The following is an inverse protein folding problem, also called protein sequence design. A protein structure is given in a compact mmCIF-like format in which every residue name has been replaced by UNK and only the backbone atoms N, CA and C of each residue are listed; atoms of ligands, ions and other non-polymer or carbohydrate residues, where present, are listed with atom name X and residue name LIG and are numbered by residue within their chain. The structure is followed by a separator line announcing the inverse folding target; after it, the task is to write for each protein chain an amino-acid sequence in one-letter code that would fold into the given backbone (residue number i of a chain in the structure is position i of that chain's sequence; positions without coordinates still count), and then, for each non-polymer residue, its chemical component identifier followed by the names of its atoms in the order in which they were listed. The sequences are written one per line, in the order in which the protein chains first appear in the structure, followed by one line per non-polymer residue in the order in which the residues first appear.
data_IF_768596095037
#
_entry.id   IF_768596095037
#
_cell.length_a   1.000
_cell.length_b   1.000
_cell.length_c   1.000
_cell.angle_alpha   90.00
_cell.angle_beta   90.00
_cell.angle_gamma   90.00
#
_symmetry.space_group_name_H-M   'P 1'
#
loop_
_entity.id
_entity.type
_entity.pdbx_description
1 polymer ?
#
# COMPACT_ATOMS: atom_id res chain seq x y z
N UNK A 1 -6.63 -33.35 -5.50
CA UNK A 1 -6.43 -32.33 -4.43
C UNK A 1 -6.68 -31.56 -5.20
N UNK A 2 -6.47 -30.65 -6.10
CA UNK A 2 -6.07 -29.68 -7.09
C UNK A 2 -8.01 -29.02 -6.83
N UNK A 3 -9.24 -29.66 -6.58
CA UNK A 3 -10.22 -29.09 -6.74
C UNK A 3 -10.95 -28.05 -5.57
N UNK A 4 -10.20 -28.59 -4.65
CA UNK A 4 -10.47 -28.03 -3.62
C UNK A 4 -10.04 -26.90 -3.35
N UNK A 5 -8.58 -26.85 -3.68
CA UNK A 5 -7.79 -24.91 -4.12
C UNK A 5 -8.40 -24.52 -4.40
N UNK A 6 -8.94 -24.62 -5.80
CA UNK A 6 -9.65 -24.11 -7.07
C UNK A 6 -11.18 -23.30 -6.30
N UNK A 7 -11.88 -24.00 -5.47
CA UNK A 7 -13.15 -23.67 -4.40
C UNK A 7 -12.28 -22.56 -3.42
N UNK A 8 -11.43 -23.03 -2.69
CA UNK A 8 -11.10 -21.40 -1.88
C UNK A 8 -10.90 -20.68 -2.32
N UNK A 9 -10.10 -20.68 -3.62
CA UNK A 9 -9.81 -19.48 -4.37
C UNK A 9 -10.89 -18.24 -4.84
N UNK A 10 -11.60 -18.83 -5.33
CA UNK A 10 -13.00 -18.53 -5.62
C UNK A 10 -13.93 -17.77 -4.67
N UNK A 11 -14.05 -18.63 -3.75
CA UNK A 11 -14.92 -18.06 -2.55
C UNK A 11 -13.80 -16.84 -1.74
N UNK A 12 -12.66 -16.74 -1.77
CA UNK A 12 -12.21 -15.44 -1.02
C UNK A 12 -12.11 -14.18 -2.18
N UNK A 13 -12.12 -14.72 -3.83
CA UNK A 13 -12.25 -13.33 -4.49
C UNK A 13 -13.64 -13.11 -4.35
N UNK A 14 -14.88 -13.86 -4.04
CA UNK A 14 -16.25 -13.57 -4.08
C UNK A 14 -16.36 -12.68 -2.94
N UNK A 15 -15.60 -13.06 -1.84
CA UNK A 15 -15.65 -12.47 -0.75
C UNK A 15 -15.41 -10.79 -0.43
N UNK A 16 -13.85 -10.73 -1.56
CA UNK A 16 -13.25 -9.50 -1.94
C UNK A 16 -14.09 -8.84 -2.56
N UNK A 17 -14.33 -9.46 -3.57
CA UNK A 17 -15.70 -8.53 -4.53
C UNK A 17 -16.81 -7.80 -3.62
N UNK A 18 -17.45 -8.61 -2.94
CA UNK A 18 -18.50 -7.87 -1.82
C UNK A 18 -17.48 -6.95 -1.06
N UNK A 19 -16.27 -7.84 -0.72
CA UNK A 19 -16.07 -6.36 0.66
C UNK A 19 -16.20 -5.05 -0.22
N UNK A 20 -15.29 -5.04 -1.07
CA UNK A 20 -15.35 -3.94 -2.13
C UNK A 20 -16.26 -2.98 -2.87
N UNK A 21 -17.49 -4.25 -2.73
CA UNK A 21 -18.96 -3.39 -3.21
C UNK A 21 -19.40 -2.61 -2.48
N UNK A 22 -19.24 -3.10 -0.62
CA UNK A 22 -19.96 -2.54 0.26
C UNK A 22 -18.77 -1.17 1.30
N UNK A 23 -17.58 -1.22 1.10
CA UNK A 23 -16.47 -0.36 1.09
C UNK A 23 -16.85 1.20 0.12
N UNK A 24 -17.69 0.88 -1.07
CA UNK A 24 -17.60 1.30 -2.18
C UNK A 24 -18.75 2.17 -1.68
N UNK A 25 -19.81 1.55 -1.86
CA UNK A 25 -21.46 1.60 -1.22
C UNK A 25 -21.30 2.82 -0.39
N UNK A 26 -20.57 2.10 0.90
CA UNK A 26 -20.30 3.72 1.86
C UNK A 26 -19.71 4.67 1.48
N UNK A 27 -18.53 4.33 0.88
CA UNK A 27 -17.90 5.21 0.46
C UNK A 27 -18.86 6.96 -0.23
N UNK A 28 -19.70 5.85 -1.03
CA UNK A 28 -21.03 6.84 -2.25
C UNK A 28 -21.92 7.46 -1.21
N UNK A 29 -22.23 6.62 -0.17
CA UNK A 29 -23.88 6.90 0.70
C UNK A 29 -23.07 8.52 1.49
N UNK A 30 -22.10 8.47 1.99
CA UNK A 30 -21.30 9.58 2.55
C UNK A 30 -20.84 10.96 1.44
N UNK A 31 -20.52 10.21 0.42
CA UNK A 31 -20.74 11.19 -0.87
C UNK A 31 -22.02 11.89 -0.92
N UNK A 32 -22.71 11.40 -0.55
CA UNK A 32 -24.17 11.35 -1.33
C UNK A 32 -25.23 12.78 0.01
N UNK A 33 -24.57 12.07 0.77
CA UNK A 33 -24.77 13.32 2.52
C UNK A 33 -24.33 14.63 2.38
N UNK A 34 -22.94 14.11 2.07
CA UNK A 34 -22.28 15.53 1.40
C UNK A 34 -22.73 16.50 0.72
N UNK A 35 -23.44 16.00 -0.76
CA UNK A 35 -23.43 16.53 -1.74
C UNK A 35 -24.73 17.23 -1.37
N UNK A 36 -25.64 16.22 -0.63
CA UNK A 36 -27.18 16.97 -0.21
C UNK A 36 -27.07 18.23 0.90
N UNK A 37 -25.98 18.22 1.74
CA UNK A 37 -25.71 19.46 2.94
C UNK A 37 -25.15 20.01 2.48
N UNK A 38 -24.52 20.09 1.07
CA UNK A 38 -23.64 21.41 0.45
C UNK A 38 -24.23 21.63 -0.83
N UNK A 39 -25.62 21.60 -1.02
CA UNK A 39 -26.56 21.64 -2.49
C UNK A 39 -25.53 21.80 -3.46
N UNK A 40 -25.40 20.63 -3.75
CA UNK A 40 -23.86 20.36 -5.71
C UNK A 40 -25.08 20.27 -6.37
N UNK A 41 -25.05 20.32 -7.48
CA UNK A 41 -25.63 20.15 -8.65
C UNK A 41 -26.54 18.72 -8.91
N UNK A 42 -27.61 18.70 -9.35
CA UNK A 42 -28.29 17.75 -9.59
C UNK A 42 -27.94 16.57 -10.63
N UNK A 43 -26.78 16.97 -11.40
CA UNK A 43 -26.50 15.99 -12.06
C UNK A 43 -25.29 15.12 -11.21
N UNK A 44 -24.42 15.98 -10.37
CA UNK A 44 -23.44 15.09 -9.43
C UNK A 44 -24.25 13.86 -8.64
N UNK A 45 -25.34 14.64 -7.94
CA UNK A 45 -25.90 13.61 -7.16
C UNK A 45 -26.47 12.62 -7.68
N UNK A 46 -27.42 12.74 -9.01
CA UNK A 46 -27.66 11.46 -9.83
C UNK A 46 -26.60 10.50 -9.94
N UNK A 47 -25.51 10.96 -10.48
CA UNK A 47 -24.48 9.71 -10.60
C UNK A 47 -23.91 9.32 -9.14
N UNK A 48 -23.41 10.15 -8.35
CA UNK A 48 -23.19 9.49 -6.68
C UNK A 48 -24.49 8.58 -5.80
N UNK A 49 -26.05 8.66 -6.42
CA UNK A 49 -26.83 7.81 -6.00
C UNK A 49 -27.27 6.98 -7.05
N UNK A 50 -26.56 6.53 -8.04
CA UNK A 50 -26.61 5.60 -9.51
C UNK A 50 -25.54 4.58 -8.90
N UNK A 51 -24.77 5.04 -8.78
CA UNK A 51 -23.37 4.15 -8.16
C UNK A 51 -23.24 3.85 -7.02
N UNK A 52 -23.88 4.60 -6.26
CA UNK A 52 -23.97 3.69 -4.91
C UNK A 52 -24.91 2.53 -5.18
N UNK A 53 -26.12 2.99 -5.63
CA UNK A 53 -27.29 1.60 -6.09
C UNK A 53 -27.05 0.78 -6.13
N UNK A 54 -25.84 0.52 -7.44
CA UNK A 54 -25.69 -0.24 -8.45
C UNK A 54 -24.31 -1.07 -7.38
N UNK A 55 -23.11 -0.35 -6.50
CA UNK A 55 -22.63 -0.91 -5.84
C UNK A 55 -23.11 -2.12 -4.83
N UNK A 56 -23.85 -1.81 -4.08
CA UNK A 56 -25.22 -2.15 -2.90
C UNK A 56 -25.68 -3.19 -3.22
N UNK A 57 -26.05 -3.03 -4.68
CA UNK A 57 -27.20 -4.21 -5.09
C UNK A 57 -26.11 -5.63 -5.43
N UNK A 58 -25.00 -4.74 -6.17
CA UNK A 58 -24.04 -5.96 -6.54
C UNK A 58 -23.68 -6.82 -5.57
N UNK A 59 -23.36 -6.50 -4.64
CA UNK A 59 -22.88 -6.77 -3.16
C UNK A 59 -23.53 -7.71 -2.73
N UNK A 60 -24.81 -7.22 -2.88
CA UNK A 60 -25.72 -8.45 -1.92
C UNK A 60 -26.32 -9.57 -3.28
N UNK A 61 -26.44 -9.11 -4.51
CA UNK A 61 -27.13 -9.96 -5.29
C UNK A 61 -26.27 -10.76 -6.34
N UNK A 62 -25.78 -9.68 -6.84
CA UNK A 62 -24.42 -10.26 -8.16
C UNK A 62 -23.20 -9.58 -8.42
N UNK A 63 -22.21 -10.55 -7.34
CA UNK A 63 -21.26 -9.60 -6.93
C UNK A 63 -19.97 -9.33 -8.60
N UNK A 64 -20.63 -10.91 -9.54
CA UNK A 64 -20.16 -10.68 -10.92
C UNK A 64 -20.09 -9.20 -11.66
N UNK A 65 -21.00 -8.26 -11.89
CA UNK A 65 -20.83 -6.93 -11.88
C UNK A 65 -20.26 -6.13 -11.43
N UNK A 66 -19.53 -6.16 -10.41
CA UNK A 66 -18.72 -5.41 -9.40
C UNK A 66 -17.17 -5.50 -10.26
N UNK A 67 -16.87 -6.49 -11.24
CA UNK A 67 -15.63 -6.61 -11.08
C UNK A 67 -15.00 -5.19 -12.32
N UNK A 68 -15.76 -5.30 -13.23
CA UNK A 68 -14.89 -4.29 -14.39
C UNK A 68 -14.86 -3.04 -13.67
N UNK A 69 -15.59 -2.94 -12.48
CA UNK A 69 -15.78 -1.28 -11.91
C UNK A 69 -14.37 -1.95 -10.33
N UNK A 70 -14.38 -2.79 -9.98
CA UNK A 70 -13.45 -3.07 -9.03
C UNK A 70 -11.79 -3.42 -9.87
N UNK A 71 -11.55 -3.78 -11.08
CA UNK A 71 -10.60 -4.06 -11.72
C UNK A 71 -9.94 -2.40 -11.90
N UNK A 72 -11.21 -1.41 -12.61
CA UNK A 72 -10.52 -0.08 -12.69
C UNK A 72 -9.86 0.88 -11.86
N UNK A 73 -10.74 0.95 -10.26
CA UNK A 73 -11.02 1.73 -9.34
C UNK A 73 -9.51 0.74 -8.87
N UNK A 74 -9.35 -0.27 -8.53
CA UNK A 74 -7.66 -1.08 -7.90
C UNK A 74 -6.55 -0.61 -9.05
N UNK A 75 -6.45 -0.35 -10.68
CA UNK A 75 -5.52 -0.01 -11.17
C UNK A 75 -5.46 1.89 -11.11
N UNK A 76 -6.46 2.51 -11.11
CA UNK A 76 -6.30 3.55 -10.96
C UNK A 76 -5.76 3.92 -9.30
N UNK A 77 -6.26 3.26 -8.41
CA UNK A 77 -5.75 2.95 -7.15
C UNK A 77 -4.33 2.76 -6.75
N UNK A 78 -3.83 2.25 -7.48
CA UNK A 78 -2.48 1.18 -7.83
C UNK A 78 -1.46 2.76 -8.03
N UNK A 79 -2.05 2.99 -9.31
CA UNK A 79 -1.13 4.31 -9.90
C UNK A 79 -1.10 5.26 -8.84
N UNK A 80 -2.28 5.50 -8.48
CA UNK A 80 -2.12 6.96 -7.22
C UNK A 80 -1.05 6.60 -6.25
N UNK A 81 -1.40 5.34 -5.41
CA UNK A 81 -0.60 4.63 -4.54
C UNK A 81 0.61 4.83 -4.67
N UNK A 82 1.53 4.31 -5.96
CA UNK A 82 2.61 4.52 -6.19
C UNK A 82 2.86 5.53 -6.59
N UNK A 83 2.35 7.00 -6.76
CA UNK A 83 2.82 8.06 -7.24
C UNK A 83 2.89 8.80 -5.52
N UNK A 84 2.02 8.59 -4.73
CA UNK A 84 1.86 8.86 -3.22
C UNK A 84 2.94 8.30 -2.48
N UNK A 85 3.45 7.15 -2.54
CA UNK A 85 4.72 6.60 -2.13
C UNK A 85 6.13 7.48 -2.36
N UNK A 86 6.12 7.69 -3.56
CA UNK A 86 7.51 8.03 -3.91
C UNK A 86 7.24 9.39 -3.54
N UNK A 87 6.16 10.54 -3.54
CA UNK A 87 6.50 11.75 -3.21
C UNK A 87 6.40 11.65 -1.71
N UNK A 88 5.50 10.85 -1.01
CA UNK A 88 5.92 10.77 0.51
C UNK A 88 7.13 10.94 0.81
N UNK A 89 8.01 9.66 0.39
CA UNK A 89 9.78 9.05 0.53
C UNK A 89 10.63 9.89 0.17
N UNK A 90 9.89 11.22 -0.79
CA UNK A 90 11.17 12.27 -1.37
C UNK A 90 10.50 13.24 -0.29
N UNK A 91 9.51 13.85 0.18
CA UNK A 91 9.45 14.70 1.32
C UNK A 91 9.84 14.38 2.42
N UNK A 92 10.02 13.05 2.64
CA UNK A 92 10.74 13.05 4.04
C UNK A 92 12.20 12.85 3.95
N UNK A 93 12.47 12.63 3.15
CA UNK A 93 14.28 12.56 2.54
C UNK A 93 14.56 13.83 3.01
N UNK A 94 13.87 14.61 2.08
CA UNK A 94 14.29 16.09 1.77
C UNK A 94 14.16 16.36 2.99
N UNK A 95 13.45 16.62 3.84
CA UNK A 95 12.75 17.58 4.67
C UNK A 95 13.31 17.03 6.24
N UNK A 96 13.35 15.37 6.30
CA UNK A 96 13.69 15.09 7.66
C UNK A 96 15.09 14.45 7.33
N UNK A 97 15.60 13.78 6.39
CA UNK A 97 16.70 13.04 6.65
C UNK A 97 18.14 13.98 6.15
N UNK A 98 17.75 14.97 5.22
CA UNK A 98 18.53 15.90 4.22
C UNK A 98 18.95 16.76 5.33
N UNK A 99 17.88 17.36 6.35
CA UNK A 99 18.38 18.66 7.36
C UNK A 99 19.05 17.92 8.45
N UNK A 100 18.95 17.01 8.62
CA UNK A 100 19.62 16.16 9.79
C UNK A 100 21.02 15.42 9.43
N UNK A 101 21.04 15.29 8.37
CA UNK A 101 22.51 14.92 7.44
C UNK A 101 23.52 16.25 7.20
N UNK A 102 22.66 17.41 7.33
CA UNK A 102 22.92 18.92 6.94
C UNK A 102 24.16 19.11 8.39
N UNK A 103 23.00 19.04 9.49
CA UNK A 103 23.21 19.53 10.91
C UNK A 103 24.17 19.00 11.49
N UNK A 104 24.38 17.44 10.99
CA UNK A 104 25.32 15.99 11.54
C UNK A 104 27.14 16.62 11.20
N UNK A 105 26.70 16.98 9.60
CA UNK A 105 28.25 17.22 9.40
C UNK A 105 28.58 18.79 9.71
N UNK A 106 27.61 19.59 9.95
CA UNK A 106 27.85 21.02 10.16
C UNK A 106 28.69 20.80 11.65
N UNK A 107 28.25 19.85 12.74
CA UNK A 107 28.81 19.48 13.67
C UNK A 107 30.00 18.54 13.73
N UNK A 108 30.17 18.12 12.83
CA UNK A 108 31.49 17.09 12.43
C UNK A 108 31.21 15.72 13.16
N UNK A 109 29.66 15.57 13.11
CA UNK A 109 29.16 14.38 13.88
C UNK A 109 29.29 13.42 12.83
N UNK A 110 30.56 12.84 12.36
CA UNK A 110 29.99 11.64 10.88
C UNK A 110 30.28 10.11 11.85
N UNK A 111 28.66 9.64 11.71
CA UNK A 111 28.90 8.47 12.29
C UNK A 111 29.29 7.35 11.15
N UNK A 112 29.69 8.11 10.13
CA UNK A 112 30.17 6.91 9.00
C UNK A 112 32.38 7.23 9.05
N UNK A 113 32.59 8.31 9.57
CA UNK A 113 33.86 8.36 9.85
C UNK A 113 34.32 7.25 10.59
N UNK A 114 34.78 6.41 9.98
CA UNK A 114 35.69 4.76 10.12
C UNK A 114 36.98 5.73 10.08
N UNK A 115 37.56 6.29 11.00
CA UNK A 115 38.83 6.50 11.46
C UNK A 115 40.00 5.47 10.85
N UNK A 116 39.71 4.67 9.94
CA UNK A 116 40.80 3.73 9.59
C UNK A 116 41.51 4.06 8.14
N UNK A 117 42.50 4.62 7.59
CA UNK A 117 43.12 5.53 6.35
C UNK A 117 43.42 4.24 6.09
N UNK A 118 43.47 2.95 6.15
CA UNK A 118 43.60 1.27 5.67
C UNK A 118 42.25 0.59 6.36
N UNK A 119 42.48 -0.26 5.49
CA UNK A 119 41.24 -1.32 5.59
C UNK A 119 41.60 -2.71 7.07
N UNK A 120 40.47 -1.92 7.97
CA UNK A 120 40.59 -2.92 9.06
C UNK A 120 40.41 -4.68 8.61
N UNK A 121 41.93 -5.02 8.19
CA UNK A 121 41.14 -5.99 8.49
C UNK A 121 41.28 -6.74 9.43
N UNK A 122 40.62 -7.35 10.09
CA UNK A 122 40.40 -8.05 11.54
C UNK A 122 40.73 -9.85 10.82
N UNK A 123 42.00 -10.15 11.64
CA UNK A 123 42.08 -11.35 11.38
C UNK A 123 41.42 -12.25 12.70
N UNK A 124 40.34 -13.05 12.14
CA UNK A 124 39.76 -13.98 12.26
C UNK A 124 40.62 -15.23 13.04
N UNK A 125 40.11 -15.62 13.82
CA UNK A 125 40.98 -16.88 14.42
C UNK A 125 40.33 -18.20 13.54
N UNK A 126 41.01 -19.03 12.94
CA UNK A 126 40.79 -20.00 12.13
C UNK A 126 39.36 -20.61 12.81
N UNK A 127 39.56 -21.55 13.90
CA UNK A 127 38.78 -21.56 14.76
C UNK A 127 37.13 -21.21 14.88
N UNK A 128 37.04 -19.66 14.49
CA UNK A 128 35.64 -18.84 14.22
C UNK A 128 35.58 -18.71 12.86
N UNK A 129 36.15 -18.79 11.63
CA UNK A 129 36.09 -18.86 10.34
C UNK A 129 36.13 -20.42 9.54
N UNK A 130 34.85 -21.44 10.81
CA UNK A 130 34.64 -22.73 10.45
C UNK A 130 33.50 -22.63 9.56
N UNK A 131 33.70 -23.41 8.57
CA UNK A 131 32.18 -22.93 7.42
C UNK A 131 30.88 -23.61 8.03
N UNK A 132 31.13 -24.47 8.87
CA UNK A 132 30.03 -25.56 9.48
C UNK A 132 29.24 -24.74 10.58
N UNK A 133 30.03 -23.61 10.99
CA UNK A 133 29.41 -22.72 12.00
C UNK A 133 28.18 -21.78 11.17
N UNK A 134 28.30 -21.27 10.01
CA UNK A 134 27.68 -20.66 9.35
C UNK A 134 26.28 -21.34 8.64
N UNK A 135 26.91 -22.74 8.61
CA UNK A 135 25.80 -23.50 7.56
C UNK A 135 24.86 -23.90 8.99
N UNK A 136 24.85 -23.96 10.18
CA UNK A 136 24.32 -24.07 11.38
C UNK A 136 23.15 -23.11 11.63
N UNK A 137 23.67 -21.50 11.00
CA UNK A 137 22.99 -20.36 11.32
C UNK A 137 21.14 -20.36 10.54
N UNK A 138 21.38 -21.22 9.38
CA UNK A 138 20.53 -21.46 8.54
C UNK A 138 19.57 -22.55 8.13
#
# INVERSE_FOLDING_TARGET
MEKNINKGLREDEIKKLKKFGYSFSLGMAILFAISTWKNFVLPFRVIVSILFAYHLFGAFFCYKFLYPTYVLTSFIGKIIGNLFTVVIFTVVFYLLFTPISIILRLFKKDVIKNNSVSPQWIMIPDKQNDPKRVERMF
#
